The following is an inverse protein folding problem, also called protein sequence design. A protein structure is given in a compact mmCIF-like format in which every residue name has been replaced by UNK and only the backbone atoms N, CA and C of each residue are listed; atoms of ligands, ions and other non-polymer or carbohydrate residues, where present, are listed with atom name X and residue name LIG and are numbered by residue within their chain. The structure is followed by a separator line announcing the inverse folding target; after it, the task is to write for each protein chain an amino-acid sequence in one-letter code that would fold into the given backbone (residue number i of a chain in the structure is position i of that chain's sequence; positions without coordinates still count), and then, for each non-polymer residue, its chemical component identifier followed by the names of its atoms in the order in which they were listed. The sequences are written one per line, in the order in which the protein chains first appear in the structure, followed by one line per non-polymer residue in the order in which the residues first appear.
data_IF_279644130168
#
_entry.id   IF_279644130168
#
_cell.length_a   1.000
_cell.length_b   1.000
_cell.length_c   1.000
_cell.angle_alpha   90.00
_cell.angle_beta   90.00
_cell.angle_gamma   90.00
#
_symmetry.space_group_name_H-M   'P 1'
#
loop_
_entity.id
_entity.type
_entity.pdbx_description
1 polymer ?
#
# COMPACT_ATOMS: atom_id res chain seq x y z
N UNK A 1 -12.82 -9.30 -7.61
CA UNK A 1 -11.56 -8.55 -7.70
C UNK A 1 -11.56 -7.11 -7.10
N UNK A 2 -12.61 -6.79 -6.18
CA UNK A 2 -12.83 -6.11 -4.82
C UNK A 2 -11.87 -6.43 -3.86
N UNK A 3 -11.97 -7.77 -3.42
CA UNK A 3 -11.22 -8.50 -2.07
C UNK A 3 -9.83 -8.51 -2.27
N UNK A 4 -9.26 -8.61 -3.53
CA UNK A 4 -8.27 -9.09 -3.84
C UNK A 4 -7.47 -7.87 -4.07
N UNK A 5 -7.68 -6.63 -4.82
CA UNK A 5 -7.48 -5.11 -4.22
C UNK A 5 -7.34 -4.59 -3.09
N UNK A 6 -8.10 -4.65 -2.66
CA UNK A 6 -8.53 -4.48 -0.66
C UNK A 6 -7.44 -5.11 0.05
N UNK A 7 -7.07 -6.78 -0.55
CA UNK A 7 -6.08 -7.38 0.75
C UNK A 7 -4.69 -6.86 -0.24
N UNK A 8 -4.26 -6.64 -1.19
CA UNK A 8 -2.94 -6.27 -1.74
C UNK A 8 -2.86 -4.64 -1.57
N UNK A 9 -4.06 -3.66 -1.10
CA UNK A 9 -3.77 -2.66 -0.79
C UNK A 9 -3.37 -3.06 0.57
N UNK A 10 -4.36 -3.12 1.52
CA UNK A 10 -3.63 -3.46 3.01
C UNK A 10 -2.22 -3.97 3.15
N UNK A 11 -1.35 -4.83 2.68
CA UNK A 11 -0.79 -5.90 2.46
C UNK A 11 0.53 -4.87 2.09
N UNK A 12 0.41 -3.44 0.99
CA UNK A 12 0.84 -2.65 0.72
C UNK A 12 1.45 -1.52 1.65
N UNK A 13 0.29 -1.47 2.10
CA UNK A 13 0.30 -0.53 3.62
C UNK A 13 0.99 -0.46 4.36
N UNK A 14 0.46 -1.95 4.96
CA UNK A 14 1.75 -2.82 6.56
C UNK A 14 3.10 -2.35 5.46
N UNK A 15 3.31 -2.83 5.11
CA UNK A 15 4.71 -2.74 4.14
C UNK A 15 5.36 -1.53 4.12
N UNK A 16 4.58 -0.65 3.58
CA UNK A 16 5.45 0.71 3.89
C UNK A 16 5.68 1.01 5.31
N UNK A 17 4.46 0.87 5.87
CA UNK A 17 4.57 1.85 7.37
C UNK A 17 4.86 1.21 8.24
N UNK A 18 5.29 -0.15 8.29
CA UNK A 18 5.89 -1.24 8.88
C UNK A 18 7.45 -1.28 8.65
N UNK A 19 7.16 -1.31 7.67
CA UNK A 19 8.78 -1.93 7.01
C UNK A 19 9.46 -0.80 6.55
N UNK A 20 9.14 0.94 6.60
CA UNK A 20 10.46 1.46 6.81
C UNK A 20 10.87 2.19 8.49
N UNK A 21 9.88 1.00 9.07
CA UNK A 21 10.18 1.52 10.90
C UNK A 21 11.33 0.12 11.16
N UNK A 22 11.28 -1.04 10.47
CA UNK A 22 11.67 -2.27 10.71
C UNK A 22 13.24 -1.90 10.08
N UNK A 23 13.58 -1.45 8.73
CA UNK A 23 14.07 -1.42 8.05
C UNK A 23 14.94 -0.26 8.94
N UNK A 24 14.49 0.86 9.37
CA UNK A 24 15.28 1.55 10.17
C UNK A 24 15.87 1.14 11.54
N UNK A 25 15.20 0.35 12.07
CA UNK A 25 16.00 -0.35 13.46
C UNK A 25 17.04 -1.08 12.89
N UNK A 26 16.93 -2.25 12.09
CA UNK A 26 17.77 -3.46 11.93
C UNK A 26 19.17 -2.57 11.00
N UNK A 27 19.07 -1.42 10.22
CA UNK A 27 19.90 -0.54 9.79
C UNK A 27 20.83 0.12 10.73
N UNK A 28 20.64 0.21 12.02
CA UNK A 28 21.56 1.09 12.61
C UNK A 28 20.61 2.88 12.97
N UNK A 29 19.50 2.74 12.39
CA UNK A 29 19.03 4.18 12.15
C UNK A 29 19.34 4.86 11.13
N UNK A 30 19.93 4.60 10.08
CA UNK A 30 19.82 5.08 8.63
C UNK A 30 19.46 4.17 7.38
N UNK A 31 18.52 4.56 6.78
CA UNK A 31 18.65 4.31 5.48
C UNK A 31 18.64 4.98 4.18
N UNK A 32 19.00 4.17 3.01
CA UNK A 32 19.23 5.54 2.20
C UNK A 32 17.24 6.36 1.46
N UNK A 33 18.04 7.28 1.25
CA UNK A 33 16.71 7.98 0.63
C UNK A 33 15.83 7.39 -0.23
N UNK A 34 16.28 6.61 -1.31
CA UNK A 34 15.15 5.75 -2.15
C UNK A 34 14.74 4.63 -1.35
N UNK A 35 15.13 3.96 -0.56
CA UNK A 35 14.29 3.09 0.41
C UNK A 35 12.94 3.43 1.01
N UNK A 36 13.65 5.09 1.92
CA UNK A 36 12.50 5.76 2.53
C UNK A 36 11.60 5.90 1.51
N UNK A 37 11.89 6.57 0.38
CA UNK A 37 10.34 6.60 -0.59
C UNK A 37 9.67 5.71 -1.02
N UNK A 38 10.96 4.41 -1.44
CA UNK A 38 10.06 3.16 -1.69
C UNK A 38 8.80 2.64 -0.51
N UNK A 39 9.20 2.90 0.71
CA UNK A 39 8.19 2.43 1.89
C UNK A 39 6.73 3.70 1.84
N UNK A 40 7.18 4.83 1.89
CA UNK A 40 6.71 5.94 1.82
C UNK A 40 5.45 5.72 -0.05
N UNK A 41 5.98 5.36 -0.71
CA UNK A 41 4.86 4.99 -2.48
C UNK A 41 4.60 3.69 -2.05
N UNK A 42 5.13 2.83 -1.02
CA UNK A 42 3.98 1.87 -0.67
C UNK A 42 2.97 1.77 -0.42
N UNK A 43 3.08 2.59 0.93
CA UNK A 43 2.23 3.05 2.07
C UNK A 43 0.79 3.71 1.10
N UNK A 44 1.19 4.38 0.38
CA UNK A 44 0.36 5.69 -0.07
C UNK A 44 -0.39 5.23 -1.28
N UNK A 45 0.51 4.12 -2.12
CA UNK A 45 -0.07 2.42 -3.21
C UNK A 45 -1.21 2.12 -2.64
N UNK A 46 -0.74 1.46 -1.14
CA UNK A 46 -1.81 0.76 -0.41
C UNK A 46 -2.92 1.83 0.37
N UNK A 47 -2.82 2.82 0.38
CA UNK A 47 -4.24 3.42 0.85
C UNK A 47 -5.11 3.49 -0.40
N UNK A 48 -4.39 3.85 -1.01
CA UNK A 48 -4.96 4.74 -2.90
C UNK A 48 -5.95 2.96 -2.83
N UNK A 49 -5.21 2.14 -3.11
CA UNK A 49 -5.88 0.61 -3.49
C UNK A 49 -7.16 0.12 -2.73
N UNK A 50 -6.87 0.79 -1.01
CA UNK A 50 -7.88 0.05 -0.44
C UNK A 50 -8.92 0.93 -0.72
N UNK A 51 -8.94 2.75 -0.59
CA UNK A 51 -10.45 2.89 -0.63
C UNK A 51 -10.69 2.78 -2.16
N UNK A 52 -10.18 2.91 -3.42
CA UNK A 52 -10.52 2.68 -4.79
C UNK A 52 -10.67 1.55 -5.22
N UNK A 53 -10.30 0.56 -4.47
CA UNK A 53 -11.06 -1.22 -5.14
C UNK A 53 -12.26 -1.39 -4.61
N UNK A 54 -12.80 -0.85 -3.78
CA UNK A 54 -14.08 -1.13 -3.23
C UNK A 54 -15.18 -0.52 -4.44
N UNK A 55 -14.74 0.86 -4.50
CA UNK A 55 -15.12 1.88 -6.13
C UNK A 55 -15.62 1.57 -6.93
N UNK A 56 -14.19 1.24 -7.70
CA UNK A 56 -14.21 0.80 -8.97
C UNK A 56 -14.85 -0.62 -9.21
N UNK A 57 -14.84 -1.56 -8.21
CA UNK A 57 -14.45 -3.21 -8.79
C UNK A 57 -15.97 -3.34 -8.02
N UNK A 58 -16.56 -2.43 -7.04
CA UNK A 58 -17.83 -2.98 -6.18
C UNK A 58 -18.92 -2.46 -6.55
N UNK A 59 -19.00 -0.88 -7.46
CA UNK A 59 -19.73 -0.18 -7.68
C UNK A 59 -20.04 0.32 -9.17
N UNK A 60 -18.28 0.77 -9.81
CA UNK A 60 -18.21 1.31 -10.96
C UNK A 60 -18.34 0.02 -12.25
N UNK A 61 -17.75 -0.77 -12.01
CA UNK A 61 -17.50 -2.17 -13.10
C UNK A 61 -18.56 -2.95 -13.21
N UNK A 62 -19.50 -2.87 -11.87
CA UNK A 62 -21.52 -3.73 -12.22
C UNK A 62 -21.93 -2.73 -12.94
N UNK A 63 -22.00 -1.64 -12.43
CA UNK A 63 -23.10 -0.45 -13.49
C UNK A 63 -22.10 -0.27 -14.60
N UNK A 64 -21.31 -0.12 -15.31
CA UNK A 64 -21.03 -0.35 -16.99
C UNK A 64 -21.00 -1.46 -17.64
N UNK A 65 -20.87 -3.03 -16.69
CA UNK A 65 -21.53 -4.09 -17.52
C UNK A 65 -22.83 -4.17 -17.86
#
# INVERSE_FOLDING_TARGET
MTKTGLGLGLALFLFGAVGAKVALAVSGGAIPGWERTLFFDAEWLGIALVLFSPIIFGIVLPLTE
#
